data_IF_036983655682
#
_entry.id   IF_036983655682
#
_cell.length_a   1.000
_cell.length_b   1.000
_cell.length_c   1.000
_cell.angle_alpha   90.00
_cell.angle_beta   90.00
_cell.angle_gamma   90.00
#
_symmetry.space_group_name_H-M   'P 1'
#
loop_
_entity.id
_entity.type
_entity.pdbx_description
1 polymer ?
#
# COMPACT_ATOMS: atom_id res chain seq x y z
N UNK A 1 -3.78 22.91 0.19
CA UNK A 1 -3.25 22.87 -1.18
C UNK A 1 -4.27 22.47 -1.99
N UNK A 2 -4.42 22.38 -3.56
CA UNK A 2 -5.43 22.60 -4.31
C UNK A 2 -5.92 21.12 -4.45
N UNK A 3 -5.64 20.04 -4.30
CA UNK A 3 -6.23 18.51 -4.28
C UNK A 3 -7.55 18.62 -3.33
N UNK A 4 -6.97 19.32 -1.48
CA UNK A 4 -7.77 19.22 -0.86
C UNK A 4 -8.90 20.21 -0.71
N UNK A 5 -8.98 21.13 -1.36
CA UNK A 5 -9.87 22.30 -2.14
C UNK A 5 -10.85 21.66 -3.13
N UNK A 6 -10.18 21.07 -4.05
CA UNK A 6 -10.77 20.13 -5.53
C UNK A 6 -11.84 18.99 -4.66
N UNK A 7 -10.83 18.20 -3.61
CA UNK A 7 -11.48 17.03 -3.00
C UNK A 7 -12.81 17.79 -2.13
N UNK A 8 -12.73 19.00 -1.83
CA UNK A 8 -13.82 19.33 -0.87
C UNK A 8 -14.53 19.39 -1.77
N UNK A 9 -14.95 20.28 -2.93
CA UNK A 9 -16.07 20.66 -3.76
C UNK A 9 -16.71 18.98 -4.59
N UNK A 10 -15.76 18.35 -4.72
CA UNK A 10 -16.21 17.06 -5.04
C UNK A 10 -16.76 16.56 -4.16
N UNK A 11 -16.58 16.31 -2.81
CA UNK A 11 -17.77 15.57 -1.49
C UNK A 11 -18.75 16.18 -1.89
N UNK A 12 -18.68 17.62 -1.58
CA UNK A 12 -20.01 18.71 -1.70
C UNK A 12 -21.01 18.11 -2.53
N UNK A 13 -20.48 17.83 -3.92
CA UNK A 13 -21.17 16.69 -4.93
C UNK A 13 -21.33 15.11 -5.02
N UNK A 14 -21.54 14.91 -4.05
CA UNK A 14 -21.22 13.41 -3.62
C UNK A 14 -20.40 12.29 -3.84
N UNK A 15 -19.33 13.17 -4.70
CA UNK A 15 -18.20 12.48 -4.85
C UNK A 15 -17.03 12.45 -4.51
N UNK A 16 -16.85 10.77 -4.13
CA UNK A 16 -16.01 10.29 -3.17
C UNK A 16 -14.62 10.44 -3.51
N UNK A 17 -13.26 10.88 -2.83
CA UNK A 17 -12.09 11.21 -3.33
C UNK A 17 -11.12 10.04 -2.90
N UNK A 18 -10.78 9.32 -3.73
CA UNK A 18 -9.50 8.65 -2.51
C UNK A 18 -7.96 8.67 -3.41
N UNK A 19 -7.59 9.11 -2.41
CA UNK A 19 -5.86 9.31 -2.43
C UNK A 19 -5.01 8.06 -1.53
N UNK A 20 -3.62 7.68 -2.40
CA UNK A 20 -2.83 7.39 -1.53
C UNK A 20 -2.59 8.85 -0.58
N UNK A 21 -1.69 7.61 1.06
CA UNK A 21 -0.88 8.42 1.55
C UNK A 21 0.01 9.88 0.83
N UNK A 22 0.62 9.34 0.05
CA UNK A 22 1.68 10.06 -1.04
C UNK A 22 3.26 9.62 -0.07
N UNK A 23 3.81 9.04 -1.33
CA UNK A 23 5.44 8.42 -0.33
C UNK A 23 6.57 9.81 -0.59
N UNK A 24 6.81 10.19 0.40
CA UNK A 24 7.84 11.54 0.79
C UNK A 24 8.87 10.41 1.31
N UNK A 25 9.96 10.54 1.05
CA UNK A 25 11.55 10.68 1.77
C UNK A 25 11.06 9.22 3.16
N UNK A 26 11.81 7.85 2.23
CA UNK A 26 11.67 7.02 3.40
C UNK A 26 12.17 6.58 4.79
N UNK A 27 13.23 8.43 4.81
CA UNK A 27 13.62 8.31 6.49
C UNK A 27 12.16 9.00 7.17
N UNK A 28 11.65 10.07 6.40
CA UNK A 28 10.25 10.90 7.04
C UNK A 28 9.21 10.48 6.44
N UNK A 29 8.61 9.75 6.67
CA UNK A 29 7.08 9.07 5.72
C UNK A 29 5.76 10.06 6.65
N UNK A 30 6.10 11.07 5.96
CA UNK A 30 4.79 12.13 6.12
C UNK A 30 3.68 12.01 5.48
N UNK A 31 2.86 11.64 6.13
CA UNK A 31 0.98 11.61 5.02
C UNK A 31 1.11 13.09 4.62
N UNK A 32 0.78 13.09 3.18
CA UNK A 32 0.46 14.75 2.74
C UNK A 32 -1.13 14.72 2.43
N UNK A 33 -2.32 13.78 2.15
CA UNK A 33 -3.06 14.04 1.63
C UNK A 33 -4.07 13.58 3.33
N UNK A 34 -4.22 14.52 4.11
CA UNK A 34 -4.37 14.37 5.24
C UNK A 34 -5.92 15.24 5.47
N UNK A 35 -6.38 16.02 4.36
CA UNK A 35 -8.16 16.56 4.49
C UNK A 35 -9.11 15.18 5.06
N UNK A 36 -9.75 15.54 6.12
CA UNK A 36 -10.67 14.64 6.79
C UNK A 36 -11.92 14.23 5.37
N UNK A 37 -11.96 14.85 4.93
CA UNK A 37 -12.55 14.67 3.34
C UNK A 37 -12.07 13.70 2.34
N UNK A 38 -11.13 13.36 2.40
CA UNK A 38 -9.94 12.62 1.01
C UNK A 38 -10.11 11.19 2.31
N UNK A 39 -10.29 10.36 1.67
CA UNK A 39 -9.85 8.87 1.67
C UNK A 39 -8.44 8.49 1.39
N UNK A 40 -8.12 8.39 2.59
CA UNK A 40 -6.49 8.70 2.50
C UNK A 40 -5.88 7.24 2.97
N UNK A 41 -5.21 6.55 2.40
CA UNK A 41 -4.67 4.86 1.82
C UNK A 41 -3.44 4.57 2.15
N UNK A 42 -3.18 3.53 2.90
CA UNK A 42 -2.19 2.87 3.43
C UNK A 42 -2.25 1.30 1.55
N UNK A 43 -0.71 1.39 1.83
CA UNK A 43 0.31 0.63 1.30
C UNK A 43 0.02 -1.09 1.63
N UNK A 44 -0.63 -1.52 1.87
CA UNK A 44 -0.31 -3.28 1.96
C UNK A 44 0.34 -4.15 1.07
N UNK A 45 0.72 -5.32 1.74
CA UNK A 45 1.14 -6.51 1.09
C UNK A 45 0.15 -7.59 0.80
N UNK A 46 0.25 -8.49 -0.51
CA UNK A 46 -0.42 -9.15 -0.48
C UNK A 46 0.24 -11.19 -0.55
N UNK A 47 -0.69 -11.90 -0.53
CA UNK A 47 -0.59 -12.83 -0.20
C UNK A 47 0.46 -14.05 -2.31
N UNK A 48 1.04 -13.15 -2.43
CA UNK A 48 1.98 -13.27 -3.45
C UNK A 48 2.70 -13.16 -3.69
N UNK A 49 4.03 -13.26 -4.37
CA UNK A 49 4.87 -12.80 -4.62
C UNK A 49 5.87 -13.07 -5.89
N UNK A 50 6.56 -12.32 -6.84
CA UNK A 50 7.43 -12.37 -7.82
C UNK A 50 8.79 -12.28 -7.62
N UNK A 51 8.87 -13.37 -7.27
CA UNK A 51 10.07 -13.54 -6.93
C UNK A 51 11.41 -13.70 -8.68
N UNK A 52 12.46 -12.85 -8.03
CA UNK A 52 13.41 -12.64 -9.06
C UNK A 52 14.62 -13.63 -9.67
N UNK A 53 15.00 -13.82 -8.33
CA UNK A 53 16.56 -14.71 -8.21
C UNK A 53 16.59 -15.59 -7.05
N UNK A 54 16.70 -16.43 -7.15
CA UNK A 54 17.43 -17.84 -6.13
C UNK A 54 18.56 -17.97 -6.70
N UNK A 55 19.56 -18.21 -5.26
CA UNK A 55 21.15 -18.84 -5.53
C UNK A 55 20.84 -20.33 -5.14
N UNK A 56 21.25 -21.25 -5.92
CA UNK A 56 21.11 -22.62 -5.19
C UNK A 56 22.89 -23.18 -5.29
N UNK A 57 23.55 -23.52 -4.13
CA UNK A 57 24.39 -24.11 -3.94
C UNK A 57 24.70 -25.32 -3.69
N UNK A 58 25.32 -26.18 -4.42
CA UNK A 58 25.37 -27.93 -4.50
C UNK A 58 23.67 -28.10 -4.44
N UNK A 59 22.65 -27.73 -5.07
CA UNK A 59 21.40 -27.96 -5.31
C UNK A 59 20.59 -27.79 -3.73
N UNK A 60 20.90 -27.15 -3.26
CA UNK A 60 20.38 -26.55 -2.03
C UNK A 60 19.84 -25.72 -1.85
N UNK A 61 18.35 -25.38 -1.98
CA UNK A 61 18.04 -23.82 -2.20
C UNK A 61 18.20 -23.06 -0.75
N UNK A 62 19.14 -22.29 -0.90
CA UNK A 62 19.18 -21.37 0.44
C UNK A 62 18.09 -19.86 -0.30
N UNK A 63 17.52 -20.11 0.52
CA UNK A 63 15.91 -19.61 0.53
C UNK A 63 16.28 -17.95 0.32
N UNK A 64 16.97 -17.32 -0.62
CA UNK A 64 17.72 -16.03 -1.06
C UNK A 64 16.14 -14.85 -1.87
N UNK A 65 15.62 -14.17 -0.95
CA UNK A 65 14.01 -13.60 -1.29
C UNK A 65 14.17 -12.43 -2.26
N UNK A 66 14.15 -12.19 -3.56
CA UNK A 66 14.39 -11.09 -4.28
C UNK A 66 13.28 -11.12 -4.47
N UNK A 67 12.02 -10.00 -4.69
CA UNK A 67 11.21 -9.27 -5.88
C UNK A 67 11.67 -8.26 -7.28
N UNK A 68 11.10 -8.96 -7.98
CA UNK A 68 10.98 -7.80 -9.26
C UNK A 68 9.79 -6.77 -9.09
N UNK A 69 10.13 -5.28 -9.32
CA UNK A 69 9.07 -4.53 -9.33
C UNK A 69 9.54 -3.60 -8.14
N UNK A 70 10.26 -2.63 -8.82
CA UNK A 70 10.60 -0.90 -8.16
C UNK A 70 10.69 -0.96 -6.16
N UNK A 71 11.47 -1.85 -5.79
CA UNK A 71 12.01 -1.59 -4.56
C UNK A 71 13.74 -1.66 -5.38
N UNK A 72 13.63 -0.40 -5.41
CA UNK A 72 14.65 -0.10 -5.27
C UNK A 72 16.18 -0.80 -4.42
N UNK A 73 17.03 -0.58 -4.51
CA UNK A 73 18.24 -1.34 -4.06
C UNK A 73 18.20 -1.72 -2.42
N UNK A 74 17.77 -2.97 -2.12
CA UNK A 74 17.88 -3.82 -1.05
C UNK A 74 19.14 -3.85 -0.82
N UNK A 75 20.08 -3.16 -0.26
CA UNK A 75 21.69 -2.97 0.04
C UNK A 75 21.54 -4.48 1.06
N UNK A 76 20.33 -5.22 1.74
CA UNK A 76 20.48 -6.29 2.43
C UNK A 76 20.16 -7.51 2.08
N UNK A 77 19.79 -7.48 0.66
CA UNK A 77 19.41 -9.06 0.12
C UNK A 77 20.98 -8.80 -1.15
N UNK A 78 21.78 -8.09 -0.87
CA UNK A 78 22.99 -8.02 -1.54
C UNK A 78 23.47 -8.37 -1.00
N UNK A 79 23.86 -8.03 0.44
CA UNK A 79 24.30 -8.42 1.76
C UNK A 79 24.63 -10.05 2.03
N UNK A 80 23.09 -10.39 1.90
CA UNK A 80 22.76 -12.12 1.94
C UNK A 80 23.64 -12.69 0.92
N UNK A 81 23.27 -12.45 -0.17
CA UNK A 81 24.12 -12.79 -2.06
C UNK A 81 25.50 -12.67 -1.20
N UNK A 82 26.39 -11.78 -1.10
CA UNK A 82 27.74 -11.11 -0.74
C UNK A 82 28.48 -11.86 0.26
N UNK A 83 27.28 -12.36 1.14
CA UNK A 83 27.91 -13.40 2.29
C UNK A 83 27.76 -14.83 2.05
N UNK A 84 26.82 -14.93 1.20
CA UNK A 84 26.67 -16.75 0.25
C UNK A 84 28.18 -16.69 -0.54
N UNK A 85 27.73 -16.11 -1.62
CA UNK A 85 28.93 -15.91 -2.43
C UNK A 85 30.62 -16.20 -2.12
N UNK A 86 30.89 -15.11 -0.71
CA UNK A 86 31.80 -15.46 0.03
C UNK A 86 32.08 -16.66 0.79
N UNK A 87 30.92 -17.26 1.13
CA UNK A 87 30.87 -18.47 2.23
C UNK A 87 31.47 -19.35 1.03
N UNK A 88 30.72 -19.56 -0.25
CA UNK A 88 31.16 -20.20 -1.22
C UNK A 88 32.82 -20.30 -1.74
N UNK A 89 33.27 -18.99 -1.84
CA UNK A 89 34.33 -18.55 -1.97
C UNK A 89 35.49 -19.43 -1.03
N UNK A 90 35.19 -19.31 0.33
CA UNK A 90 35.98 -19.72 1.03
C UNK A 90 35.91 -21.30 1.75
N UNK A 91 34.57 -21.92 0.85
CA UNK A 91 34.50 -23.45 1.21
C UNK A 91 35.65 -24.06 0.30
N UNK A 92 36.56 -25.31 0.64
CA UNK A 92 37.62 -25.72 0.40
C UNK A 92 37.05 -26.59 -0.48
N UNK A 93 35.83 -26.76 -1.19
CA UNK A 93 35.70 -27.52 -1.82
C UNK A 93 35.64 -27.93 -3.52
N UNK A 94 36.36 -28.39 -4.15
CA UNK A 94 36.63 -28.66 -5.53
C UNK A 94 35.51 -28.52 -6.61
N UNK A 95 34.65 -29.39 -5.93
CA UNK A 95 33.39 -29.59 -6.69
C UNK A 95 32.25 -28.84 -6.77
N UNK A 96 32.33 -27.68 -5.98
CA UNK A 96 31.20 -27.47 -5.30
C UNK A 96 30.95 -26.40 -6.94
N UNK A 97 29.43 -26.63 -7.47
CA UNK A 97 28.83 -25.66 -8.41
C UNK A 97 27.54 -24.81 -7.49
N UNK A 98 27.94 -23.89 -8.42
CA UNK A 98 26.93 -22.41 -7.31
C UNK A 98 26.25 -22.42 -9.01
N UNK A 99 24.92 -22.54 -8.99
CA UNK A 99 23.35 -22.03 -9.77
C UNK A 99 22.82 -20.64 -9.65
N UNK A 100 23.37 -19.75 -10.36
CA UNK A 100 22.53 -18.94 -10.17
C UNK A 100 20.90 -18.89 -10.99
N UNK A 101 20.03 -19.88 -10.13
CA UNK A 101 18.78 -19.47 -11.07
C UNK A 101 17.78 -18.12 -11.15
N UNK A 102 18.10 -18.01 -12.11
CA UNK A 102 17.18 -16.55 -12.59
C UNK A 102 15.46 -16.61 -13.17
N UNK A 103 14.51 -16.43 -12.46
CA UNK A 103 13.37 -16.05 -12.04
C UNK A 103 12.81 -17.85 -11.81
N UNK A 104 12.77 -17.67 -10.25
CA UNK A 104 11.22 -18.46 -9.48
C UNK A 104 9.83 -17.86 -9.88
N UNK A 105 8.93 -18.70 -10.23
CA UNK A 105 7.66 -19.12 -10.48
C UNK A 105 6.73 -17.93 -9.41
N UNK A 106 5.98 -17.57 -9.95
CA UNK A 106 4.61 -16.86 -8.51
C UNK A 106 5.09 -17.66 -7.22
N UNK A 107 5.07 -17.03 -6.33
CA UNK A 107 5.04 -17.90 -5.13
C UNK A 107 3.95 -17.18 -4.39
N UNK A 108 2.77 -18.60 -4.24
CA UNK A 108 1.67 -17.82 -3.19
C UNK A 108 1.99 -18.94 -1.98
N UNK A 109 0.98 -18.13 -0.78
CA UNK A 109 1.01 -18.80 0.64
C UNK A 109 1.66 -18.23 1.62
N UNK A 110 2.44 -16.97 0.85
CA UNK A 110 3.26 -16.74 1.60
C UNK A 110 2.96 -15.72 3.08
N UNK A 111 3.23 -16.62 4.26
CA UNK A 111 2.60 -15.65 5.41
C UNK A 111 3.14 -14.23 5.94
N UNK A 112 3.75 -13.75 5.21
CA UNK A 112 3.99 -12.42 5.41
C UNK A 112 3.52 -11.24 5.09
N UNK A 113 2.70 -11.44 4.23
CA UNK A 113 1.45 -11.21 3.12
C UNK A 113 0.54 -9.99 3.21
N UNK A 114 0.57 -9.50 4.84
CA UNK A 114 -0.26 -8.60 5.40
C UNK A 114 0.69 -7.52 6.42
N UNK A 115 1.73 -6.85 5.07
CA UNK A 115 2.42 -6.33 6.27
C UNK A 115 2.09 -4.95 5.60
N UNK A 116 2.23 -3.90 6.48
CA UNK A 116 2.29 -2.26 5.91
C UNK A 116 3.38 -2.16 4.84
N UNK A 117 3.35 -1.85 3.86
CA UNK A 117 4.57 -1.78 3.24
C UNK A 117 6.03 -0.34 3.71
N UNK A 118 7.04 -0.90 4.00
CA UNK A 118 8.05 0.13 4.44
C UNK A 118 8.15 1.46 3.72
N UNK A 119 7.73 1.67 2.67
CA UNK A 119 7.83 3.08 2.12
C UNK A 119 6.19 3.93 2.47
N UNK A 120 5.16 3.43 3.12
CA UNK A 120 3.97 3.70 3.20
C UNK A 120 4.00 4.61 4.31
N UNK A 121 3.60 5.95 3.98
CA UNK A 121 3.51 7.24 4.76
C UNK A 121 3.06 7.20 5.73
N UNK A 122 2.79 7.55 6.94
CA UNK A 122 2.32 7.59 8.22
C UNK A 122 1.85 8.74 8.85
N UNK A 123 0.78 8.56 9.95
CA UNK A 123 0.34 9.70 10.79
C UNK A 123 1.52 10.32 11.52
N UNK A 124 1.43 11.27 12.30
CA UNK A 124 -0.01 11.98 12.76
C UNK A 124 -0.43 12.70 11.70
N UNK A 125 -1.62 13.31 11.32
CA UNK A 125 -2.32 14.59 10.25
C UNK A 125 -1.25 16.08 11.04
N UNK A 126 -0.70 16.76 10.53
CA UNK A 126 0.10 18.01 10.77
C UNK A 126 -0.33 19.09 10.53
N UNK A 127 -1.74 19.00 10.28
CA UNK A 127 -2.78 20.44 10.40
C UNK A 127 -3.42 20.40 11.70
N UNK A 128 -4.30 18.84 11.60
CA UNK A 128 -5.06 18.20 13.15
C UNK A 128 -4.91 17.12 13.65
N UNK A 129 -3.78 17.30 14.33
CA UNK A 129 -3.43 15.85 14.95
C UNK A 129 -4.64 15.39 15.37
N UNK A 130 -5.76 15.93 16.06
CA UNK A 130 -6.98 15.58 16.85
C UNK A 130 -7.56 14.30 15.42
N UNK A 131 -7.41 14.75 14.22
CA UNK A 131 -8.21 13.87 12.94
C UNK A 131 -7.27 12.92 13.04
N UNK A 132 -6.91 11.70 13.33
CA UNK A 132 -6.25 10.44 12.57
C UNK A 132 -6.26 10.28 11.75
N UNK A 133 -4.90 10.18 10.92
CA UNK A 133 -4.26 9.68 9.57
C UNK A 133 -3.18 8.82 9.70
N UNK A 134 -3.21 7.41 8.53
CA UNK A 134 -4.05 7.06 7.56
C UNK A 134 -5.33 6.10 7.84
N UNK A 135 -6.59 6.69 6.91
CA UNK A 135 -7.88 5.98 7.20
C UNK A 135 -7.72 4.45 7.31
N UNK A 136 -7.57 4.41 6.32
CA UNK A 136 -7.03 2.37 6.10
C UNK A 136 -6.17 1.64 4.96
N UNK A 137 -5.80 0.60 5.13
CA UNK A 137 -4.98 -0.46 4.24
C UNK A 137 -5.38 -0.80 3.24
N UNK A 138 -5.39 -0.27 1.78
CA UNK A 138 -5.60 -1.54 0.80
C UNK A 138 -4.57 -2.34 0.05
N UNK A 139 -4.51 -2.93 -0.72
CA UNK A 139 -3.47 -3.65 -1.28
C UNK A 139 -3.12 -3.11 -2.63
N UNK A 140 -1.61 -3.05 -2.18
CA UNK A 140 -1.20 -2.35 -3.17
C UNK A 140 0.54 -2.25 -3.75
N UNK A 141 0.71 -3.64 -3.61
CA UNK A 141 2.46 -3.42 -3.62
C UNK A 141 2.42 -5.09 -4.69
N UNK A 142 3.11 -5.15 -5.54
CA UNK A 142 3.34 -6.09 -6.56
C UNK A 142 1.83 -6.25 -7.33
N UNK A 143 1.00 -5.48 -7.90
CA UNK A 143 -0.02 -5.37 -8.68
C UNK A 143 -0.04 -5.59 -9.72
N UNK A 144 -0.59 -6.48 -10.65
CA UNK A 144 -0.86 -7.10 -12.48
C UNK A 144 -1.52 -5.71 -12.74
N UNK A 145 -0.93 -5.34 -13.92
CA UNK A 145 -2.22 -4.04 -14.10
C UNK A 145 -1.72 -4.06 -15.85
N UNK A 146 -2.58 -3.43 -16.55
CA UNK A 146 -2.37 -3.46 -17.49
C UNK A 146 -1.33 -2.09 -18.11
N UNK A 147 -0.49 -2.27 -19.07
CA UNK A 147 0.69 -1.03 -19.74
C UNK A 147 0.23 -0.82 -20.66
N UNK A 148 0.88 0.65 -20.83
CA UNK A 148 0.09 1.70 -22.20
C UNK A 148 1.42 1.00 -23.40
N UNK A 149 2.05 0.76 -23.47
CA UNK A 149 3.37 -0.34 -24.19
C UNK A 149 4.21 1.11 -24.21
N UNK A 150 4.06 2.29 -24.07
CA UNK A 150 4.80 3.62 -23.94
C UNK A 150 6.47 3.89 -23.03
N UNK A 151 5.88 3.13 -22.15
CA UNK A 151 6.88 3.26 -21.07
C UNK A 151 7.53 1.85 -20.63
N UNK A 152 8.70 1.76 -20.54
CA UNK A 152 9.63 0.34 -20.28
C UNK A 152 9.16 0.26 -19.09
N UNK A 153 9.25 -1.75 -18.88
CA UNK A 153 8.41 -1.99 -17.14
C UNK A 153 9.82 -1.69 -16.29
N UNK A 154 10.68 -0.99 -16.66
CA UNK A 154 11.95 -1.08 -15.50
C UNK A 154 11.81 0.69 -15.58
N UNK A 155 10.18 1.45 -16.39
CA UNK A 155 10.55 2.46 -16.41
C UNK A 155 12.61 3.02 -16.40
N UNK A 156 12.94 2.82 -17.12
CA UNK A 156 14.58 3.50 -17.58
C UNK A 156 14.56 3.51 -19.23
N UNK A 157 15.07 4.74 -19.21
CA UNK A 157 15.40 5.02 -20.60
C UNK A 157 16.26 4.23 -21.62
N UNK A 158 17.46 2.81 -20.89
CA UNK A 158 17.85 2.00 -21.79
C UNK A 158 16.82 0.88 -21.74
N UNK A 159 15.61 0.72 -21.12
CA UNK A 159 14.81 -0.95 -21.48
C UNK A 159 14.08 -0.95 -22.53
N UNK A 160 14.30 -1.01 -23.39
CA UNK A 160 13.25 -0.91 -25.17
C UNK A 160 12.31 -2.06 -24.91
N UNK A 161 11.90 -2.66 -24.13
CA UNK A 161 10.88 -3.56 -23.51
C UNK A 161 10.03 -2.72 -23.81
N UNK A 162 9.14 -3.67 -24.37
CA UNK A 162 7.23 -3.06 -24.32
C UNK A 162 6.30 -4.21 -23.61
N UNK A 163 5.64 -3.92 -22.69
CA UNK A 163 4.86 -5.23 -22.50
C UNK A 163 3.32 -4.39 -22.18
N UNK A 164 2.16 -5.17 -22.27
CA UNK A 164 0.65 -5.10 -22.37
C UNK A 164 0.47 -4.98 -20.99
N UNK A 165 1.37 -5.71 -20.04
CA UNK A 165 1.10 -6.03 -18.62
C UNK A 165 2.33 -5.97 -17.50
N UNK A 166 2.26 -5.23 -16.59
CA UNK A 166 3.48 -4.80 -15.98
C UNK A 166 2.87 -4.95 -14.13
N UNK A 167 3.98 -5.21 -13.20
CA UNK A 167 3.93 -4.87 -12.02
C UNK A 167 4.15 -3.37 -11.26
N UNK A 168 3.17 -3.13 -11.01
CA UNK A 168 2.60 -1.38 -10.54
C UNK A 168 3.07 -1.80 -8.71
N UNK A 169 2.98 -0.46 -8.11
CA UNK A 169 2.81 -0.41 -7.11
C UNK A 169 1.47 0.67 -6.87
N UNK A 170 0.19 0.46 -6.15
CA UNK A 170 -0.30 1.42 -6.18
C UNK A 170 -2.25 1.05 -5.57
N UNK A 171 -3.03 2.55 -5.84
CA UNK A 171 -4.43 2.01 -4.89
C UNK A 171 -5.68 2.09 -5.61
N UNK A 172 -5.51 1.68 -6.95
CA UNK A 172 -6.62 1.03 -7.76
C UNK A 172 -7.79 0.25 -7.24
N UNK A 173 -7.61 -0.33 -6.37
CA UNK A 173 -8.96 -1.36 -5.78
C UNK A 173 -9.83 -0.63 -5.07
N UNK A 174 -9.78 0.57 -4.19
CA UNK A 174 -10.54 1.54 -3.70
C UNK A 174 -11.32 2.32 -4.09
N UNK A 175 -10.78 2.76 -5.21
CA UNK A 175 -12.09 3.56 -6.03
C UNK A 175 -13.17 2.32 -6.93
N UNK A 176 -12.76 1.22 -6.69
CA UNK A 176 -13.93 0.34 -7.33
C UNK A 176 -14.35 -0.10 -6.48
N UNK A 177 -13.64 -0.76 -5.10
CA UNK A 177 -15.02 -0.95 -4.45
C UNK A 177 -15.63 0.21 -3.50
N UNK A 178 -15.29 1.26 -3.67
CA UNK A 178 -16.29 2.55 -3.69
C UNK A 178 -17.30 2.67 -4.23
N UNK A 179 -16.63 3.01 -5.59
CA UNK A 179 -17.91 2.78 -7.00
C UNK A 179 -19.20 1.13 -7.00
N UNK A 180 -18.46 0.33 -6.41
CA UNK A 180 -19.48 -0.75 -5.78
C UNK A 180 -20.31 -0.51 -4.93
N UNK A 181 -19.66 0.41 -3.69
CA UNK A 181 -20.28 0.11 -2.54
C UNK A 181 -21.93 1.59 -3.17
N UNK A 182 -21.13 3.12 -4.29
CA UNK A 182 -22.52 3.54 -4.42
C UNK A 182 -22.88 3.07 -5.49
N UNK A 183 -22.75 2.18 -6.00
CA UNK A 183 -24.17 1.46 -6.89
C UNK A 183 -24.89 0.70 -6.68
N UNK A 184 -24.49 0.28 -5.40
CA UNK A 184 -25.75 -0.44 -4.04
C UNK A 184 -26.09 0.41 -3.28
N UNK A 185 -25.81 1.03 -2.81
CA UNK A 185 -26.05 2.71 -1.89
C UNK A 185 -26.21 3.49 -2.67
N UNK A 186 -26.89 4.40 -3.63
CA UNK A 186 -26.80 4.98 -4.34
C UNK A 186 -27.10 6.43 -3.49
N UNK A 187 -27.69 6.36 -2.57
CA UNK A 187 -28.23 7.45 -1.44
C UNK A 187 -26.75 7.67 -0.39
N UNK A 188 -25.81 7.09 -0.25
CA UNK A 188 -24.53 7.38 0.67
C UNK A 188 -23.99 8.23 0.39
N UNK A 189 -23.84 9.24 1.18
CA UNK A 189 -22.90 10.20 0.76
C UNK A 189 -21.63 9.94 1.25
N UNK A 190 -20.51 10.42 -0.03
CA UNK A 190 -19.31 10.36 0.25
C UNK A 190 -18.40 10.06 1.52
N UNK A 191 -18.85 10.61 2.77
CA UNK A 191 -18.46 10.54 4.36
C UNK A 191 -18.95 8.96 4.63
N UNK A 192 -20.47 8.54 4.09
CA UNK A 192 -21.31 6.98 4.66
C UNK A 192 -20.52 6.10 4.28
N UNK A 193 -19.60 6.35 2.81
CA UNK A 193 -19.26 5.33 1.94
C UNK A 193 -17.90 5.48 2.85
N UNK A 194 -17.14 6.15 2.65
CA UNK A 194 -15.38 6.49 3.87
C UNK A 194 -15.77 5.83 4.66
N UNK A 195 -16.68 5.86 5.61
CA UNK A 195 -16.84 5.51 7.29
C UNK A 195 -17.20 3.86 7.21
N UNK A 196 -18.16 3.25 5.85
CA UNK A 196 -18.23 2.01 5.39
C UNK A 196 -16.95 1.02 5.47
N UNK A 197 -15.83 2.18 4.33
CA UNK A 197 -14.69 1.55 4.37
C UNK A 197 -13.49 1.25 5.92
N UNK A 198 -14.01 1.85 6.69
CA UNK A 198 -12.71 2.56 8.08
C UNK A 198 -13.35 1.18 8.72
N UNK A 199 -14.74 1.28 8.93
CA UNK A 199 -15.26 0.40 10.67
C UNK A 199 -15.16 -0.95 9.71
N UNK A 200 -15.00 -1.21 8.59
CA UNK A 200 -15.10 -2.61 7.91
C UNK A 200 -13.67 -3.04 7.69
N UNK A 201 -12.60 -2.85 8.71
CA UNK A 201 -11.46 -3.52 8.29
C UNK A 201 -11.22 -4.74 8.99
N UNK A 202 -10.24 -5.80 8.82
CA UNK A 202 -9.89 -7.23 9.26
C UNK A 202 -9.46 -6.69 10.87
N UNK A 203 -10.05 -7.49 11.79
CA UNK A 203 -9.17 -7.05 12.80
C UNK A 203 -8.15 -8.02 13.33
N UNK A 204 -7.94 -9.53 13.24
CA UNK A 204 -7.47 -10.24 13.38
C UNK A 204 -7.29 -11.42 12.16
N UNK A 205 -6.27 -12.13 11.77
CA UNK A 205 -5.53 -12.70 11.05
C UNK A 205 -5.96 -14.30 11.58
N UNK A 206 -5.66 -15.00 10.09
CA UNK A 206 -6.33 -16.64 10.85
C UNK A 206 -5.04 -17.08 11.74
N UNK A 207 -3.99 -16.82 12.44
CA UNK A 207 -3.04 -16.69 13.13
C UNK A 207 -2.79 -15.93 14.60
N UNK A 208 -4.05 -15.23 15.06
CA UNK A 208 -3.96 -14.17 15.93
C UNK A 208 -2.57 -13.07 15.60
N UNK A 209 -1.94 -13.15 15.11
CA UNK A 209 -0.74 -12.59 14.94
C UNK A 209 -0.92 -11.17 14.39
N UNK A 210 -0.76 -10.09 15.46
CA UNK A 210 -0.51 -8.20 15.31
C UNK A 210 -0.02 -8.12 13.57
N UNK A 211 -0.13 -6.76 13.29
CA UNK A 211 0.18 -6.14 12.35
C UNK A 211 1.86 -6.24 12.19
N UNK A 212 2.77 -6.03 11.31
CA UNK A 212 3.97 -5.70 11.80
C UNK A 212 4.41 -4.55 10.43
N UNK A 213 5.11 -3.96 10.91
CA UNK A 213 5.81 -2.96 9.79
C UNK A 213 7.01 -3.47 9.22
N UNK A 214 6.57 -3.49 8.04
CA UNK A 214 7.33 -3.98 6.75
C UNK A 214 9.16 -3.16 7.39
N UNK A 215 10.12 -3.94 7.44
CA UNK A 215 11.69 -3.54 7.44
C UNK A 215 12.14 -4.18 8.48
N UNK A 216 11.18 -3.78 9.76
CA UNK A 216 12.04 -4.25 11.22
C UNK A 216 11.12 -5.10 12.32
N UNK A 217 10.03 -5.63 11.59
CA UNK A 217 9.35 -6.79 12.16
C UNK A 217 8.75 -5.82 13.58
N UNK A 218 8.63 -4.48 13.80
CA UNK A 218 7.65 -4.04 15.06
C UNK A 218 6.05 -3.88 14.48
N UNK A 219 5.66 -4.27 16.10
CA UNK A 219 4.21 -4.20 15.91
C UNK A 219 3.85 -2.99 15.76
N UNK A 220 3.12 -2.49 14.56
CA UNK A 220 2.52 -2.03 14.11
C UNK A 220 1.47 -0.95 14.92
N UNK A 221 1.72 0.13 15.15
CA UNK A 221 0.50 1.29 15.96
C UNK A 221 -0.38 1.47 15.38
N UNK A 222 -1.34 2.21 15.86
CA UNK A 222 -2.62 3.00 15.61
C UNK A 222 -1.85 4.22 14.04
N UNK A 223 -1.01 4.30 14.55
CA UNK A 223 -0.37 5.73 13.36
C UNK A 223 -0.22 5.35 11.96
N UNK A 224 0.31 3.61 12.32
CA UNK A 224 0.63 2.92 11.10
C UNK A 224 -0.43 2.00 10.44
N UNK A 225 -1.53 2.01 10.58
CA UNK A 225 -2.91 1.12 10.24
C UNK A 225 -4.14 1.68 10.15
N UNK A 226 -4.44 2.78 11.59
CA UNK A 226 -6.01 3.19 11.94
C UNK A 226 -7.02 1.98 11.98
N UNK A 227 -7.13 2.17 10.71
CA UNK A 227 -8.06 1.08 10.62
C UNK A 227 -7.23 0.32 9.61
N UNK A 228 -7.49 -1.31 9.51
CA UNK A 228 -6.92 -2.41 9.07
C UNK A 228 -6.86 -2.49 7.06
N UNK A 229 -6.34 -3.68 6.67
CA UNK A 229 -6.94 -3.98 5.73
C UNK A 229 -8.59 -3.87 5.58
N UNK A 230 -8.84 -3.41 4.61
CA UNK A 230 -10.46 -2.88 4.54
C UNK A 230 -11.27 -4.38 3.89
N UNK A 231 -12.13 -4.69 4.25
CA UNK A 231 -13.19 -6.21 4.12
C UNK A 231 -14.27 -5.32 2.65
N UNK A 232 -13.74 -5.66 1.71
CA UNK A 232 -14.81 -5.08 0.76
C UNK A 232 -16.38 -5.57 0.65
N UNK A 233 -16.40 -6.95 1.21
CA UNK A 233 -17.99 -7.51 1.59
C UNK A 233 -18.55 -7.03 2.38
N UNK A 234 -17.47 -6.55 3.69
CA UNK A 234 -18.39 -6.36 4.71
C UNK A 234 -18.33 -4.55 4.92
N UNK A 235 -18.18 -4.12 4.18
CA UNK A 235 -18.30 -2.65 3.69
C UNK A 235 -19.35 -2.74 2.81
N UNK A 236 -19.72 -3.54 2.00
CA UNK A 236 -20.89 -3.66 1.20
C UNK A 236 -22.25 -3.45 1.93
N UNK A 237 -22.03 -4.33 2.87
CA UNK A 237 -23.29 -4.35 3.81
C UNK A 237 -23.40 -4.04 5.17
N UNK A 238 -22.68 -2.99 5.20
CA UNK A 238 -22.73 -2.06 6.13
C UNK A 238 -24.06 -1.55 6.52
N UNK A 239 -24.76 -1.90 7.56
CA UNK A 239 -25.95 -1.27 8.20
C UNK A 239 -26.04 0.00 8.76
N UNK A 240 -24.87 0.26 9.46
CA UNK A 240 -24.67 1.41 10.15
C UNK A 240 -23.29 2.35 9.56
N UNK A 241 -23.83 3.54 8.96
CA UNK A 241 -22.89 4.67 8.59
C UNK A 241 -23.41 6.17 9.16
N UNK A 242 -22.03 6.43 9.49
CA UNK A 242 -22.10 8.01 9.98
C UNK A 242 -22.31 9.16 9.02
N UNK A 243 -23.17 9.78 8.57
CA UNK A 243 -22.83 11.27 7.73
C UNK A 243 -22.06 12.39 8.05
N UNK A 244 -21.28 12.70 7.43
CA UNK A 244 -20.65 13.84 8.41
C UNK A 244 -20.33 14.71 7.42
N UNK A 245 -21.18 15.12 6.47
CA UNK A 245 -21.23 15.78 5.19
C UNK A 245 -21.05 17.84 5.95
N UNK A 246 -22.33 18.17 7.00
CA UNK A 246 -22.73 19.06 8.22
C UNK A 246 -21.57 19.33 8.66
N UNK A 247 -21.14 18.25 9.37
CA UNK A 247 -19.66 18.15 10.08
C UNK A 247 -17.98 18.34 9.54
N UNK A 248 -18.51 18.67 8.51
CA UNK A 248 -17.30 18.95 7.89
C UNK A 248 -17.27 20.24 7.47
N UNK A 249 -18.08 21.22 7.19
CA UNK A 249 -18.12 22.74 7.15
C UNK A 249 -18.36 23.47 8.01
N UNK A 250 -19.23 22.78 9.37
CA UNK A 250 -18.67 23.39 10.68
C UNK A 250 -17.40 23.10 10.99
N UNK A 251 -16.72 21.84 11.02
CA UNK A 251 -15.41 21.96 11.09
C UNK A 251 -14.46 23.01 10.35
N UNK A 252 -14.66 23.18 9.14
CA UNK A 252 -14.15 24.63 8.28
C UNK A 252 -13.95 25.66 8.79
N UNK A 253 -15.15 26.72 9.49
CA UNK A 253 -15.59 27.38 9.84
C UNK A 253 -14.77 27.24 11.32
N UNK A 254 -14.98 26.22 11.93
CA UNK A 254 -13.91 26.29 13.44
C UNK A 254 -12.45 26.40 13.29
N UNK A 255 -11.86 26.13 12.25
CA UNK A 255 -10.46 26.15 11.61
C UNK A 255 -10.07 27.85 11.24
N UNK A 256 -11.10 28.37 11.21
CA UNK A 256 -11.66 29.91 10.57
C UNK A 256 -11.08 30.29 9.16
N UNK A 257 -11.24 29.06 8.49
CA UNK A 257 -11.51 29.31 7.01
C UNK A 257 -12.39 30.16 6.86
N UNK A 258 -12.53 31.33 5.70
CA UNK A 258 -14.12 32.08 5.36
C UNK A 258 -14.64 31.53 4.30
N UNK A 259 -15.79 31.45 3.77
CA UNK A 259 -16.32 31.18 2.94
C UNK A 259 -15.73 31.75 1.42
N UNK A 260 -14.81 32.67 1.32
CA UNK A 260 -14.11 32.71 -0.08
C UNK A 260 -12.90 31.88 -0.22
N UNK A 261 -12.61 31.08 0.74
CA UNK A 261 -11.63 29.82 0.56
C UNK A 261 -12.18 28.49 0.59
N UNK A 262 -13.30 28.52 0.42
CA UNK A 262 -13.95 27.08 0.57
C UNK A 262 -14.92 26.93 -0.58
#
# INVERSE_FOLDING_TARGET
GPLAVGSFAAMEHGILVSCAEGNLDPKSPRIINIAPWISTMGVGTLFRNFLAWSARINGEEENVRVCVGKLGHRKNHMKDYGEAIKKYLFSQNPNKLMAMDVFERTKLGIESSYVVAMFSSRGPNSITSQILKLDFIALGVNILAASSGIVSPTNEDWDPRCVDFNIYFGMPRVSWIATLIKSIHPYWSSAAIQFALITKTYMTYKNRKTLLVGGNKKVATSFDFEARHVNPILALIAELVYDLMDGYLSFLYALNYSAAYI
#
